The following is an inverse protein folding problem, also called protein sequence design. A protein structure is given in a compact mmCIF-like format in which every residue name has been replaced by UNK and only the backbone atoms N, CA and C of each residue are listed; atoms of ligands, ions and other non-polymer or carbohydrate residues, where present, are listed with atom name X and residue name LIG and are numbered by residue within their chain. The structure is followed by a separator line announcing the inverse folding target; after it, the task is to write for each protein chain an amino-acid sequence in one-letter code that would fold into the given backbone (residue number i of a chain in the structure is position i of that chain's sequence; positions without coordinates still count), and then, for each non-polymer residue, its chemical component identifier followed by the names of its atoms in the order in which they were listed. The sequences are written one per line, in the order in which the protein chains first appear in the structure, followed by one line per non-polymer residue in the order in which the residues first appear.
data_IF_530938167553
#
_entry.id   IF_530938167553
#
_cell.length_a   1.000
_cell.length_b   1.000
_cell.length_c   1.000
_cell.angle_alpha   90.00
_cell.angle_beta   90.00
_cell.angle_gamma   90.00
#
_symmetry.space_group_name_H-M   'P 1'
#
loop_
_entity.id
_entity.type
_entity.pdbx_description
1 polymer ?
#
# COMPACT_ATOMS: atom_id res chain seq x y z
N UNK A 1 10.30 -11.62 16.63
CA UNK A 1 9.40 -11.92 15.73
C UNK A 1 8.57 -10.68 14.84
N UNK A 2 7.72 -9.98 15.97
CA UNK A 2 7.11 -8.81 15.57
C UNK A 2 7.33 -7.66 15.23
N UNK A 3 8.89 -7.48 15.37
CA UNK A 3 9.73 -6.52 14.93
C UNK A 3 9.60 -6.60 13.38
N UNK A 4 9.97 -7.43 12.49
CA UNK A 4 10.01 -7.19 11.35
C UNK A 4 8.52 -7.36 10.41
N UNK A 5 7.08 -7.19 11.38
CA UNK A 5 5.98 -7.22 10.74
C UNK A 5 5.64 -5.87 10.24
N UNK A 6 6.28 -4.59 11.42
CA UNK A 6 6.30 -3.06 11.29
C UNK A 6 7.05 -2.90 10.11
N UNK A 7 8.00 -3.48 9.43
CA UNK A 7 8.92 -2.68 8.42
C UNK A 7 8.22 -3.58 7.11
N UNK A 8 7.28 -4.26 6.96
CA UNK A 8 6.99 -4.83 5.85
C UNK A 8 5.71 -3.91 5.23
N UNK A 9 6.04 -3.26 3.97
CA UNK A 9 4.99 -2.52 3.55
C UNK A 9 3.90 -3.28 2.49
N UNK A 10 3.09 -3.55 3.41
CA UNK A 10 1.72 -4.34 2.94
C UNK A 10 1.10 -4.14 1.52
N UNK A 11 1.33 -2.85 1.09
CA UNK A 11 0.76 -2.19 0.22
C UNK A 11 1.46 -3.06 -1.31
N UNK A 12 3.16 -3.25 -1.24
CA UNK A 12 3.52 -4.06 -1.44
C UNK A 12 2.54 -5.50 -2.47
N UNK A 13 1.99 -5.78 -1.60
CA UNK A 13 1.21 -7.31 -2.19
C UNK A 13 0.15 -7.12 -3.24
N UNK A 14 -0.21 -5.29 -2.91
CA UNK A 14 -1.41 -5.41 -3.81
C UNK A 14 -0.78 -5.20 -5.56
N UNK A 15 0.65 -4.51 -5.53
CA UNK A 15 1.13 -4.01 -6.41
C UNK A 15 1.22 -5.60 -7.28
N UNK A 16 2.26 -6.50 -6.37
CA UNK A 16 2.41 -7.71 -6.60
C UNK A 16 1.13 -8.85 -6.92
N UNK A 17 0.08 -8.76 -7.07
CA UNK A 17 -0.84 -9.16 -7.18
C UNK A 17 -1.42 -8.66 -8.56
N UNK A 18 -1.31 -7.72 -8.49
CA UNK A 18 -1.96 -6.86 -10.03
C UNK A 18 -1.21 -6.73 -10.99
N UNK A 19 0.44 -7.08 -10.62
CA UNK A 19 1.43 -7.82 -11.98
C UNK A 19 0.75 -9.01 -12.62
N UNK A 20 1.02 -9.37 -11.27
CA UNK A 20 0.74 -11.43 -11.50
C UNK A 20 -0.85 -11.23 -11.88
N UNK A 21 -1.88 -10.23 -12.18
CA UNK A 21 -3.14 -11.49 -12.66
C UNK A 21 -3.04 -10.49 -14.06
N UNK A 22 -2.63 -9.52 -14.12
CA UNK A 22 -2.16 -8.87 -15.95
C UNK A 22 -0.78 -9.69 -16.86
N UNK A 23 0.08 -10.61 -16.06
CA UNK A 23 0.69 -11.10 -16.51
C UNK A 23 0.24 -12.52 -17.09
N UNK A 24 -0.49 -13.16 -16.86
CA UNK A 24 -1.31 -13.90 -16.67
C UNK A 24 -2.93 -13.79 -17.21
N UNK A 25 -3.22 -13.12 -17.91
CA UNK A 25 -4.80 -13.26 -18.27
C UNK A 25 -5.64 -13.78 -18.93
N UNK A 26 -5.06 -14.93 -19.60
CA UNK A 26 -5.34 -16.45 -19.85
C UNK A 26 -5.69 -17.30 -18.26
N UNK A 27 -5.51 -16.99 -17.30
CA UNK A 27 -5.85 -17.48 -16.07
C UNK A 27 -6.49 -16.59 -15.25
N UNK A 28 -6.42 -15.82 -15.31
CA UNK A 28 -6.64 -14.78 -13.99
C UNK A 28 -7.74 -13.86 -14.90
N UNK A 29 -8.77 -13.93 -14.52
CA UNK A 29 -10.17 -12.85 -14.81
C UNK A 29 -10.09 -11.95 -13.98
N UNK A 30 -10.03 -10.87 -13.82
CA UNK A 30 -10.01 -9.39 -13.13
C UNK A 30 -11.47 -8.92 -13.32
N UNK A 31 -12.24 -9.47 -13.78
CA UNK A 31 -13.71 -9.45 -14.03
C UNK A 31 -14.09 -10.37 -13.14
N UNK A 32 -13.87 -11.52 -12.69
CA UNK A 32 -14.35 -12.50 -12.21
C UNK A 32 -14.07 -12.17 -10.47
N UNK A 33 -13.65 -14.25 -10.70
CA UNK A 33 -13.29 -14.44 -9.18
C UNK A 33 -11.94 -13.61 -8.49
N UNK A 34 -11.50 -13.30 -9.53
CA UNK A 34 -9.52 -12.32 -9.06
C UNK A 34 -10.22 -11.76 -8.63
N UNK A 35 -10.80 -10.38 -9.36
CA UNK A 35 -11.14 -9.44 -8.62
C UNK A 35 -12.04 -9.11 -7.23
N UNK A 36 -12.48 -10.02 -6.96
CA UNK A 36 -13.24 -10.20 -5.76
C UNK A 36 -12.57 -10.69 -4.87
N UNK A 37 -11.36 -11.58 -5.28
CA UNK A 37 -10.09 -12.13 -3.84
C UNK A 37 -9.31 -10.98 -3.65
N UNK A 38 -9.01 -10.15 -5.27
CA UNK A 38 -8.35 -8.99 -4.95
C UNK A 38 -8.98 -7.88 -3.81
N UNK A 39 -10.37 -7.40 -3.92
CA UNK A 39 -11.00 -6.47 -3.19
C UNK A 39 -10.97 -7.00 -1.88
N UNK A 40 -11.25 -8.16 -1.43
CA UNK A 40 -10.84 -8.86 0.16
C UNK A 40 -9.52 -8.55 0.29
N UNK A 41 -8.27 -8.85 0.00
CA UNK A 41 -6.99 -8.75 0.11
C UNK A 41 -6.82 -7.06 0.29
N UNK A 42 -7.57 -5.91 -0.87
CA UNK A 42 -7.66 -4.55 -0.44
C UNK A 42 -7.86 -4.35 1.08
N UNK A 43 -8.81 -4.66 1.28
CA UNK A 43 -9.58 -4.48 2.70
C UNK A 43 -8.35 -4.63 3.71
N UNK A 44 -7.88 -6.06 3.42
CA UNK A 44 -6.98 -6.50 4.79
C UNK A 44 -5.97 -6.17 4.78
N UNK A 45 -4.99 -5.68 3.82
CA UNK A 45 -4.18 -4.46 3.79
C UNK A 45 -4.03 -3.12 3.92
N UNK A 46 -5.20 -2.85 4.24
CA UNK A 46 -5.89 -1.49 4.88
C UNK A 46 -5.53 -2.16 6.00
N UNK A 47 -6.20 -2.71 7.19
CA UNK A 47 -6.30 -3.20 8.31
C UNK A 47 -4.73 -3.61 8.60
N UNK A 48 -4.74 -3.88 7.80
CA UNK A 48 -3.09 -4.32 8.20
C UNK A 48 -1.71 -3.52 8.56
N UNK A 49 -2.21 -2.35 7.58
CA UNK A 49 -1.36 -0.78 7.66
C UNK A 49 -1.80 -0.07 8.87
N UNK A 50 -3.01 -0.12 8.93
CA UNK A 50 -3.68 0.27 10.18
C UNK A 50 -3.15 0.34 11.55
N UNK A 51 -3.34 -1.02 11.59
CA UNK A 51 -2.76 -1.69 12.73
C UNK A 51 -1.02 -1.10 12.98
N UNK A 52 0.11 -1.93 11.74
CA UNK A 52 1.08 -1.49 12.18
C UNK A 52 1.27 -0.22 12.46
N UNK A 53 0.22 1.24 11.97
CA UNK A 53 0.49 2.52 12.38
C UNK A 53 0.76 3.12 13.95
N UNK A 54 0.15 1.69 14.49
CA UNK A 54 -0.44 2.11 16.17
C UNK A 54 1.10 2.46 17.02
N UNK A 55 2.31 1.79 16.60
CA UNK A 55 3.16 1.48 17.24
C UNK A 55 4.72 1.89 16.59
N UNK A 56 4.55 3.33 16.39
CA UNK A 56 5.73 3.91 14.88
C UNK A 56 6.87 4.89 15.80
N UNK A 57 8.35 4.17 15.98
CA UNK A 57 10.01 5.02 16.21
C UNK A 57 10.56 5.70 15.12
N UNK A 58 10.75 6.84 15.45
CA UNK A 58 11.57 7.44 13.59
C UNK A 58 12.30 6.48 12.97
N UNK A 59 12.70 5.48 13.04
CA UNK A 59 13.23 4.29 11.90
C UNK A 59 12.15 3.68 11.08
N UNK A 60 10.83 3.52 11.48
CA UNK A 60 9.48 3.10 11.28
C UNK A 60 9.22 4.12 10.71
N UNK A 61 9.03 5.20 11.26
CA UNK A 61 8.30 6.11 10.24
C UNK A 61 9.48 6.55 9.01
N UNK A 62 10.52 6.57 8.83
CA UNK A 62 11.17 6.98 7.62
C UNK A 62 11.02 5.53 6.29
N UNK A 63 10.65 4.73 7.05
CA UNK A 63 10.75 3.14 6.08
C UNK A 63 9.51 3.44 5.60
N UNK A 64 8.32 3.43 6.56
CA UNK A 64 6.99 3.98 6.01
C UNK A 64 7.12 5.21 4.69
N UNK A 65 7.59 6.22 5.13
CA UNK A 65 7.52 7.29 4.00
C UNK A 65 8.15 6.84 2.63
N UNK A 66 9.47 6.45 2.90
CA UNK A 66 10.33 5.31 1.47
C UNK A 66 9.45 4.77 0.61
N UNK A 67 8.88 3.74 1.46
CA UNK A 67 7.58 2.61 0.86
C UNK A 67 6.76 3.26 0.37
N UNK A 68 6.00 4.07 0.91
CA UNK A 68 4.68 5.05 0.37
C UNK A 68 5.11 5.47 -1.10
N UNK A 69 6.33 6.25 -1.11
CA UNK A 69 6.85 6.85 -2.28
C UNK A 69 6.91 5.61 -3.36
N UNK A 70 7.77 4.85 -2.71
CA UNK A 70 8.30 3.87 -3.74
C UNK A 70 6.81 3.14 -4.19
N UNK A 71 6.26 2.73 -3.39
CA UNK A 71 4.62 2.00 -3.61
C UNK A 71 3.99 2.93 -4.99
N UNK A 72 4.22 3.73 -4.82
CA UNK A 72 2.98 5.06 -5.32
C UNK A 72 3.53 5.40 -6.93
N UNK A 73 5.33 5.36 -6.85
CA UNK A 73 5.85 5.73 -8.24
C UNK A 73 5.61 3.86 -8.87
N UNK A 74 5.77 3.07 -8.54
CA UNK A 74 5.59 1.78 -9.10
C UNK A 74 3.92 1.56 -9.66
N UNK A 75 3.50 2.08 -8.80
CA UNK A 75 1.90 1.95 -8.91
C UNK A 75 1.24 2.84 -9.91
N UNK A 76 1.93 3.83 -9.91
CA UNK A 76 1.76 4.93 -11.40
C UNK A 76 2.18 4.35 -12.41
N UNK A 77 3.54 4.04 -12.76
CA UNK A 77 3.86 3.04 -13.65
C UNK A 77 3.44 2.14 -14.18
N UNK A 78 2.67 1.25 -13.49
CA UNK A 78 2.06 -0.10 -13.67
C UNK A 78 0.51 0.17 -14.42
N UNK A 79 0.05 1.28 -13.74
CA UNK A 79 -1.39 1.96 -14.52
C UNK A 79 -0.99 2.00 -15.69
N UNK A 80 -0.01 3.17 -15.81
CA UNK A 80 0.30 3.79 -17.22
C UNK A 80 0.62 2.58 -17.98
N UNK A 81 1.24 1.93 -17.45
CA UNK A 81 1.68 0.77 -18.78
C UNK A 81 0.33 -0.20 -18.93
N UNK A 82 -0.61 -0.36 -17.92
CA UNK A 82 -1.60 -1.12 -18.12
C UNK A 82 -2.58 -0.16 -19.63
N UNK A 83 -2.72 0.94 -19.05
CA UNK A 83 -3.34 1.94 -19.94
C UNK A 83 -2.81 1.89 -21.56
N UNK A 84 -1.79 1.95 -21.76
CA UNK A 84 -1.53 2.13 -23.32
C UNK A 84 -1.69 0.23 -23.46
N UNK A 85 -1.12 -0.88 -23.09
CA UNK A 85 -1.01 -2.01 -23.52
C UNK A 85 -2.38 -2.17 -23.62
N UNK A 86 -3.42 -2.35 -22.72
CA UNK A 86 -4.99 -2.49 -22.69
C UNK A 86 -5.62 -2.03 -23.35
N UNK A 87 -5.08 -1.02 -23.91
CA UNK A 87 -6.08 0.03 -24.91
C UNK A 87 -7.12 1.21 -24.32
N UNK A 88 -6.70 1.25 -23.08
CA UNK A 88 -8.02 1.58 -22.11
C UNK A 88 -8.69 1.04 -21.39
N UNK A 89 -8.51 -0.65 -21.89
CA UNK A 89 -9.67 -1.12 -20.70
C UNK A 89 -9.45 -1.92 -19.26
N UNK A 90 -9.14 -0.94 -18.89
CA UNK A 90 -9.28 -1.05 -17.43
C UNK A 90 -10.81 -1.66 -16.40
N UNK A 91 -10.31 -2.68 -15.45
CA UNK A 91 -11.20 -2.63 -15.16
C UNK A 91 -11.60 -1.55 -13.64
N UNK A 92 -12.65 -2.03 -13.35
CA UNK A 92 -13.42 -1.09 -11.76
C UNK A 92 -11.85 -1.60 -10.96
N UNK A 93 -11.50 -3.40 -10.77
CA UNK A 93 -10.96 -3.73 -10.12
C UNK A 93 -9.13 -3.07 -10.12
N UNK A 94 -8.80 -2.40 -10.84
CA UNK A 94 -7.91 -2.14 -11.51
C UNK A 94 -7.59 -0.33 -10.59
N UNK A 95 -8.98 0.33 -11.20
CA UNK A 95 -9.18 1.55 -10.73
C UNK A 95 -9.14 1.47 -9.16
N UNK A 96 -9.66 0.60 -8.33
CA UNK A 96 -10.29 0.66 -7.05
C UNK A 96 -8.49 0.30 -6.23
N UNK A 97 -7.87 -0.93 -6.84
CA UNK A 97 -6.40 -1.19 -6.22
C UNK A 97 -5.60 -0.09 -5.89
N UNK A 98 -5.83 0.90 -7.51
CA UNK A 98 -4.93 2.08 -7.83
C UNK A 98 -5.19 2.79 -6.28
N UNK A 99 -6.69 3.17 -5.43
CA UNK A 99 -7.09 4.27 -5.71
C UNK A 99 -6.75 4.00 -3.93
N UNK A 100 -6.70 2.49 -3.39
CA UNK A 100 -6.69 2.16 -2.04
C UNK A 100 -4.66 1.98 -2.20
N UNK A 101 -3.68 2.33 -2.94
CA UNK A 101 -2.37 2.21 -2.62
C UNK A 101 -2.10 3.41 -2.88
N UNK A 102 -2.69 4.43 -3.28
CA UNK A 102 -2.72 5.87 -3.29
C UNK A 102 -3.33 6.78 -1.65
N UNK A 103 -4.35 6.00 -1.52
CA UNK A 103 -4.65 6.89 -0.15
C UNK A 103 -3.89 6.46 0.53
N UNK A 104 -3.24 4.91 0.65
CA UNK A 104 -2.13 4.57 1.88
C UNK A 104 -1.37 5.32 1.77
N UNK A 105 -0.56 5.65 0.57
CA UNK A 105 0.24 6.42 0.67
C UNK A 105 0.03 7.97 1.26
N UNK A 106 -1.04 8.32 1.69
CA UNK A 106 -1.29 9.45 1.66
C UNK A 106 -1.17 9.01 3.86
N UNK A 107 -2.12 7.91 3.80
CA UNK A 107 -2.63 7.88 5.26
C UNK A 107 -0.99 7.25 6.08
N UNK A 108 -0.24 6.25 5.32
CA UNK A 108 0.59 6.22 5.92
C UNK A 108 1.84 7.01 6.60
N UNK A 109 1.99 8.19 5.73
CA UNK A 109 3.26 9.31 6.30
C UNK A 109 2.59 10.19 7.39
N UNK A 110 1.32 10.39 7.40
CA UNK A 110 0.05 10.82 8.07
C UNK A 110 0.02 10.49 9.33
N UNK A 111 0.03 9.17 9.74
CA UNK A 111 -0.08 8.52 10.85
C UNK A 111 1.07 8.17 11.64
N UNK A 112 2.38 8.16 10.33
CA UNK A 112 3.48 8.34 11.26
C UNK A 112 4.02 9.64 11.40
N UNK A 113 4.14 10.78 11.00
CA UNK A 113 3.92 12.42 11.25
C UNK A 113 3.12 12.20 12.75
N UNK A 114 1.98 12.07 12.82
CA UNK A 114 1.03 11.91 14.07
C UNK A 114 2.00 11.26 15.16
N UNK A 115 2.21 10.28 14.61
CA UNK A 115 3.14 9.64 15.94
C UNK A 115 4.28 10.19 16.25
N UNK A 116 5.30 10.75 15.68
CA UNK A 116 6.18 11.31 15.53
C UNK A 116 6.14 12.22 16.80
N UNK A 117 5.68 13.01 16.16
CA UNK A 117 5.07 14.69 17.54
C UNK A 117 4.83 14.34 18.20
N UNK A 118 3.81 12.85 18.73
CA UNK A 118 3.55 12.33 19.84
C UNK A 118 4.66 12.34 20.79
N UNK A 119 5.66 11.61 20.32
CA UNK A 119 7.08 11.41 21.21
C UNK A 119 7.93 12.26 21.14
N UNK A 120 8.13 13.27 20.33
CA UNK A 120 8.39 14.85 20.58
C UNK A 120 7.85 15.54 21.81
N UNK A 121 6.59 15.57 21.54
CA UNK A 121 6.01 16.08 22.98
C UNK A 121 5.98 14.96 24.28
N UNK A 122 6.30 14.10 24.19
CA UNK A 122 6.85 13.64 25.54
C UNK A 122 7.96 14.25 26.61
N UNK A 123 7.50 14.12 27.86
CA UNK A 123 8.91 14.69 29.13
C UNK A 123 10.20 14.46 28.58
N UNK A 124 10.89 14.20 27.80
CA UNK A 124 12.30 13.69 27.79
C UNK A 124 12.90 14.50 27.37
N UNK A 125 12.72 16.03 26.77
CA UNK A 125 13.02 16.78 26.26
C UNK A 125 13.95 17.88 27.28
N UNK A 126 14.07 17.73 28.55
CA UNK A 126 14.06 18.16 29.44
C UNK A 126 15.00 18.38 30.67
N UNK A 127 15.78 16.73 30.33
CA UNK A 127 16.88 16.46 31.29
C UNK A 127 18.10 16.14 30.48
#
# INVERSE_FOLDING_TARGET
MLKMFNKIPWTMFLIIYMVVVHTFPTTFDMNGTSGYLFLMLCVIVLFLEFFKSGDINSTTFLVDLISSVVALIITTALMTYLIFKSKGALTFFDWFGAAIIVGDSILSPFNSFRTALRNFQGPDVFS
#
